data_IF_924744760151
#
_entry.id   IF_924744760151
#
_cell.length_a   1.000
_cell.length_b   1.000
_cell.length_c   1.000
_cell.angle_alpha   90.00
_cell.angle_beta   90.00
_cell.angle_gamma   90.00
#
_symmetry.space_group_name_H-M   'P 1'
#
loop_
_entity.id
_entity.type
_entity.pdbx_description
1 polymer ?
#
# COMPACT_ATOMS: atom_id res chain seq x y z
N UNK A 1 -11.15 -22.10 -56.22
CA UNK A 1 -11.86 -21.96 -54.56
C UNK A 1 -10.90 -23.49 -53.88
N UNK A 2 -9.45 -22.72 -53.72
CA UNK A 2 -8.43 -23.89 -53.00
C UNK A 2 -8.48 -22.60 -51.26
N UNK A 3 -9.06 -23.38 -50.14
CA UNK A 3 -8.63 -23.10 -49.09
C UNK A 3 -7.34 -23.53 -48.53
N UNK A 4 -6.08 -22.82 -49.09
CA UNK A 4 -5.00 -22.67 -48.68
C UNK A 4 -4.88 -22.21 -47.06
N UNK A 5 -5.69 -22.98 -46.02
CA UNK A 5 -4.61 -22.59 -44.73
C UNK A 5 -3.22 -22.56 -44.69
N UNK A 6 -2.41 -21.65 -44.89
CA UNK A 6 -1.03 -21.94 -44.81
C UNK A 6 -0.91 -22.71 -43.43
N UNK A 7 0.27 -23.47 -42.95
CA UNK A 7 1.20 -24.28 -42.23
C UNK A 7 1.01 -23.06 -41.18
N UNK A 8 1.38 -22.11 -41.67
CA UNK A 8 1.68 -21.00 -40.57
C UNK A 8 0.28 -20.50 -39.89
N UNK A 9 -1.19 -20.86 -40.55
CA UNK A 9 -2.06 -20.37 -39.68
C UNK A 9 -2.67 -21.46 -38.84
N UNK A 10 -2.13 -22.89 -39.12
CA UNK A 10 -2.18 -23.36 -37.90
C UNK A 10 -1.32 -23.58 -36.51
N UNK A 11 -0.05 -23.28 -37.24
CA UNK A 11 0.96 -23.25 -35.85
C UNK A 11 0.51 -22.14 -35.09
N UNK A 12 0.28 -20.87 -35.72
CA UNK A 12 -0.15 -19.62 -34.99
C UNK A 12 -1.85 -19.90 -34.03
N UNK A 13 -2.67 -20.75 -34.45
CA UNK A 13 -3.80 -21.50 -33.40
C UNK A 13 -2.95 -22.36 -32.07
N UNK A 14 -2.55 -23.25 -32.74
CA UNK A 14 -1.44 -23.89 -31.86
C UNK A 14 -0.48 -23.14 -30.69
N UNK A 15 -0.06 -22.51 -30.96
CA UNK A 15 0.53 -21.69 -30.10
C UNK A 15 -0.13 -20.62 -29.38
N UNK A 16 -1.62 -19.88 -30.00
CA UNK A 16 -2.67 -19.06 -28.94
C UNK A 16 -3.58 -20.13 -28.25
N UNK A 17 -3.23 -21.75 -28.88
CA UNK A 17 -4.47 -22.45 -27.90
C UNK A 17 -3.22 -23.31 -26.66
N UNK A 18 -2.26 -23.27 -26.97
CA UNK A 18 -1.00 -23.66 -26.13
C UNK A 18 -1.06 -22.68 -25.22
N UNK A 19 -0.55 -21.49 -25.53
CA UNK A 19 -0.49 -20.07 -24.61
C UNK A 19 -1.54 -19.77 -23.61
N UNK A 20 -3.03 -19.83 -24.21
CA UNK A 20 -4.10 -19.82 -23.37
C UNK A 20 -4.19 -21.09 -22.47
N UNK A 21 -4.20 -22.04 -22.79
CA UNK A 21 -4.11 -23.33 -21.60
C UNK A 21 -2.98 -23.03 -20.53
N UNK A 22 -1.77 -22.52 -20.69
CA UNK A 22 -0.70 -22.63 -19.85
C UNK A 22 -1.56 -21.24 -19.11
N UNK A 23 -1.81 -20.50 -19.43
CA UNK A 23 -2.23 -19.41 -18.34
C UNK A 23 -3.66 -19.24 -17.82
N UNK A 24 -4.46 -20.44 -18.87
CA UNK A 24 -5.48 -21.34 -18.01
C UNK A 24 -5.55 -22.27 -16.89
N UNK A 25 -3.97 -22.75 -17.07
CA UNK A 25 -3.63 -23.67 -15.57
C UNK A 25 -2.88 -22.96 -14.57
N UNK A 26 -1.95 -21.69 -15.04
CA UNK A 26 -1.33 -20.95 -13.89
C UNK A 26 -1.91 -19.90 -13.20
N UNK A 27 -3.61 -19.85 -13.46
CA UNK A 27 -4.34 -18.84 -12.72
C UNK A 27 -4.97 -19.56 -11.76
N UNK A 28 -4.76 -20.78 -11.02
CA UNK A 28 -5.03 -21.34 -9.73
C UNK A 28 -4.01 -21.02 -8.65
N UNK A 29 -4.31 -19.61 -8.79
CA UNK A 29 -4.17 -18.85 -7.35
C UNK A 29 -5.53 -18.13 -6.76
N UNK A 30 -5.74 -18.42 -5.12
CA UNK A 30 -6.65 -18.07 -5.28
C UNK A 30 -6.88 -16.28 -4.53
N UNK A 31 -7.84 -15.63 -5.92
CA UNK A 31 -7.69 -14.10 -5.17
C UNK A 31 -7.62 -13.01 -6.15
N UNK A 32 -6.89 -13.33 -7.23
CA UNK A 32 -7.27 -12.08 -8.27
C UNK A 32 -7.75 -12.69 -9.43
N UNK A 33 -8.72 -11.86 -9.36
CA UNK A 33 -9.65 -11.97 -10.76
C UNK A 33 -8.73 -11.71 -11.88
N UNK A 34 -8.30 -12.71 -12.58
CA UNK A 34 -7.56 -12.17 -14.08
C UNK A 34 -8.02 -11.29 -14.79
N UNK A 35 -7.58 -10.42 -14.92
CA UNK A 35 -8.06 -8.79 -15.87
C UNK A 35 -8.73 -9.39 -16.90
N UNK A 36 -9.65 -9.19 -17.41
CA UNK A 36 -10.59 -9.29 -18.68
C UNK A 36 -9.53 -8.95 -19.80
N UNK A 37 -8.68 -7.67 -19.57
CA UNK A 37 -8.08 -6.99 -19.98
C UNK A 37 -6.70 -8.03 -20.65
N UNK A 38 -6.16 -8.96 -20.03
CA UNK A 38 -5.40 -10.01 -20.28
C UNK A 38 -5.72 -11.05 -21.14
N UNK A 39 -7.71 -11.35 -21.13
CA UNK A 39 -8.35 -12.51 -22.02
C UNK A 39 -8.33 -11.74 -23.12
N UNK A 40 -8.78 -10.65 -23.45
CA UNK A 40 -8.82 -9.45 -24.65
C UNK A 40 -7.83 -9.43 -25.13
N UNK A 41 -6.33 -9.45 -24.77
CA UNK A 41 -4.85 -8.79 -25.33
C UNK A 41 -4.78 -10.49 -25.57
N UNK A 42 -4.64 -11.44 -25.44
CA UNK A 42 -4.27 -12.50 -26.09
C UNK A 42 -5.32 -13.29 -26.81
N UNK A 43 -6.46 -12.70 -26.78
CA UNK A 43 -7.58 -12.90 -28.26
C UNK A 43 -7.49 -12.00 -29.06
N UNK A 44 -6.84 -10.78 -28.74
CA UNK A 44 -7.09 -9.79 -29.94
C UNK A 44 -5.49 -9.86 -30.52
N UNK A 45 -4.37 -10.21 -29.74
CA UNK A 45 -3.15 -10.37 -30.56
C UNK A 45 -2.94 -11.59 -31.58
N UNK A 46 -3.92 -12.64 -31.20
CA UNK A 46 -4.02 -14.01 -31.78
C UNK A 46 -4.68 -13.65 -33.53
N UNK A 47 -5.57 -12.66 -33.34
CA UNK A 47 -6.07 -12.11 -34.72
C UNK A 47 -5.14 -11.56 -35.10
N UNK A 48 -4.84 -10.69 -34.67
CA UNK A 48 -3.53 -9.67 -35.48
C UNK A 48 -2.07 -10.27 -36.13
N UNK A 49 -1.57 -11.24 -35.57
CA UNK A 49 -0.94 -12.43 -36.12
C UNK A 49 -1.35 -12.76 -37.22
N UNK A 50 -2.64 -13.18 -37.57
CA UNK A 50 -2.83 -13.52 -38.94
C UNK A 50 -2.30 -12.83 -40.08
N UNK A 51 -2.57 -11.33 -39.83
CA UNK A 51 -2.49 -10.24 -40.94
C UNK A 51 -1.38 -9.55 -40.96
N UNK A 52 -0.25 -9.57 -39.94
CA UNK A 52 1.06 -9.07 -40.29
C UNK A 52 1.73 -10.08 -41.09
N UNK A 53 2.74 -9.41 -41.48
CA UNK A 53 3.93 -9.62 -41.80
C UNK A 53 5.07 -10.78 -40.54
N UNK A 54 5.23 -11.50 -41.50
CA UNK A 54 5.82 -13.18 -40.56
C UNK A 54 6.93 -12.28 -39.68
N UNK A 55 7.70 -11.12 -39.88
CA UNK A 55 8.28 -10.36 -39.11
C UNK A 55 8.02 -9.74 -37.71
N UNK A 56 6.56 -9.27 -38.23
CA UNK A 56 6.23 -8.96 -37.09
C UNK A 56 5.21 -9.51 -35.99
N UNK A 57 4.66 -10.58 -36.37
CA UNK A 57 4.25 -11.62 -35.38
C UNK A 57 4.97 -12.52 -34.54
N UNK A 58 6.42 -12.24 -35.28
CA UNK A 58 7.55 -13.33 -34.13
C UNK A 58 7.92 -12.16 -33.46
N UNK A 59 8.08 -10.89 -33.37
CA UNK A 59 8.63 -9.88 -32.59
C UNK A 59 6.98 -9.78 -31.56
N UNK A 60 5.94 -9.98 -32.23
CA UNK A 60 4.67 -9.78 -30.79
C UNK A 60 5.38 -11.45 -30.07
N UNK A 61 5.11 -11.94 -30.73
CA UNK A 61 5.40 -13.34 -29.84
C UNK A 61 6.59 -13.56 -28.79
N UNK A 62 8.01 -13.11 -29.36
CA UNK A 62 8.98 -12.54 -28.71
C UNK A 62 8.57 -11.73 -27.21
N UNK A 63 8.01 -10.37 -27.67
CA UNK A 63 7.75 -9.75 -26.65
C UNK A 63 6.47 -10.39 -25.50
N UNK A 64 5.84 -10.89 -26.07
CA UNK A 64 5.35 -12.09 -25.36
C UNK A 64 5.47 -12.62 -24.73
N UNK A 65 6.34 -13.51 -24.84
CA UNK A 65 7.34 -14.08 -24.33
C UNK A 65 7.96 -14.25 -23.05
N UNK A 66 8.91 -12.49 -23.78
CA UNK A 66 9.89 -12.39 -22.75
C UNK A 66 8.67 -11.51 -21.62
N UNK A 67 7.46 -11.01 -21.76
CA UNK A 67 6.68 -10.36 -21.14
C UNK A 67 6.23 -11.49 -20.01
N UNK A 68 5.85 -12.63 -20.52
CA UNK A 68 5.09 -14.02 -19.36
C UNK A 68 6.57 -14.32 -18.91
N UNK A 69 7.58 -14.35 -19.34
CA UNK A 69 8.74 -14.56 -18.58
C UNK A 69 9.17 -13.55 -17.35
N UNK A 70 9.21 -12.60 -17.60
CA UNK A 70 9.04 -11.25 -16.95
C UNK A 70 8.12 -11.64 -15.50
N UNK A 71 6.91 -11.46 -15.88
CA UNK A 71 5.43 -11.93 -15.31
C UNK A 71 5.32 -13.27 -14.33
N UNK A 72 6.32 -14.20 -14.96
CA UNK A 72 6.22 -15.65 -14.15
C UNK A 72 7.54 -15.97 -13.49
N UNK A 73 8.71 -14.95 -13.49
CA UNK A 73 9.90 -15.09 -12.36
C UNK A 73 10.09 -14.27 -11.24
N UNK A 74 8.66 -13.96 -11.04
CA UNK A 74 7.86 -13.17 -9.87
C UNK A 74 7.04 -14.26 -8.80
N UNK A 75 6.74 -15.39 -9.22
CA UNK A 75 5.94 -16.30 -8.01
C UNK A 75 6.81 -16.91 -7.13
N UNK A 76 7.58 -17.12 -7.66
CA UNK A 76 8.46 -17.98 -6.78
C UNK A 76 8.42 -17.28 -5.48
N UNK A 77 7.98 -18.05 -4.54
CA UNK A 77 8.76 -17.69 -3.15
C UNK A 77 10.07 -18.49 -2.27
N UNK A 78 10.79 -17.31 -1.46
CA UNK A 78 11.99 -18.09 -0.51
C UNK A 78 11.38 -18.91 0.58
N UNK A 79 11.82 -19.74 0.94
CA UNK A 79 11.68 -20.29 1.84
C UNK A 79 12.14 -19.70 3.28
N UNK A 80 10.95 -19.42 4.55
CA UNK A 80 10.96 -19.12 5.14
C UNK A 80 12.17 -18.77 6.74
N UNK A 81 13.09 -19.88 6.49
CA UNK A 81 13.42 -20.98 6.98
C UNK A 81 14.66 -19.40 7.93
N UNK A 82 14.46 -19.23 9.38
CA UNK A 82 15.63 -18.42 10.05
C UNK A 82 15.68 -16.37 9.55
N UNK A 83 14.55 -16.66 9.00
CA UNK A 83 14.38 -15.08 8.69
C UNK A 83 13.70 -14.03 9.56
N UNK A 84 14.31 -12.97 9.53
CA UNK A 84 13.34 -12.20 10.59
C UNK A 84 12.99 -10.98 10.07
N UNK A 85 11.81 -10.68 10.80
CA UNK A 85 10.96 -9.43 10.25
C UNK A 85 10.85 -8.43 11.37
N UNK A 86 11.02 -7.21 11.11
CA UNK A 86 10.48 -5.88 11.91
C UNK A 86 9.56 -5.47 11.00
N UNK A 87 8.04 -5.49 11.77
CA UNK A 87 6.70 -4.63 11.34
C UNK A 87 6.75 -3.56 12.53
N UNK A 88 6.67 -1.88 11.98
CA UNK A 88 5.99 -1.14 13.14
C UNK A 88 4.54 -1.07 12.81
N UNK A 89 4.01 0.07 14.07
CA UNK A 89 2.54 0.06 14.36
C UNK A 89 1.83 -1.30 14.56
N UNK A 90 2.35 -2.12 15.13
CA UNK A 90 1.58 -3.51 15.87
C UNK A 90 0.51 -3.78 16.22
N UNK A 91 -0.18 -2.36 17.09
CA UNK A 91 -0.86 -2.23 18.07
C UNK A 91 -2.56 -2.86 18.11
N UNK A 92 -2.59 -2.63 16.11
CA UNK A 92 -3.67 -3.18 16.21
C UNK A 92 -4.03 -3.09 14.24
N UNK A 93 -4.59 -3.59 13.59
CA UNK A 93 -4.49 -3.26 12.22
C UNK A 93 -3.71 -4.04 11.41
N UNK A 94 -3.46 -3.97 10.20
CA UNK A 94 -2.67 -4.50 9.09
C UNK A 94 -1.63 -5.02 10.52
N UNK A 95 -0.66 -4.08 10.83
CA UNK A 95 0.83 -4.44 11.41
C UNK A 95 0.31 -5.62 12.68
N UNK A 96 -0.29 -5.84 13.49
CA UNK A 96 -1.18 -6.41 14.17
C UNK A 96 -1.12 -7.87 13.58
N UNK A 97 -2.31 -8.27 12.40
CA UNK A 97 -2.88 -9.31 12.20
C UNK A 97 -1.31 -9.32 10.73
N UNK A 98 -0.35 -8.85 10.30
CA UNK A 98 0.53 -9.48 9.95
C UNK A 98 1.49 -9.88 10.63
N UNK A 99 1.69 -9.62 12.21
CA UNK A 99 2.63 -9.97 12.76
C UNK A 99 2.14 -11.59 13.30
N UNK A 100 0.49 -11.68 13.54
CA UNK A 100 0.04 -13.25 13.82
C UNK A 100 0.09 -14.07 12.36
N UNK A 101 -0.18 -13.63 11.08
CA UNK A 101 0.31 -14.19 9.99
C UNK A 101 1.94 -14.95 9.40
N UNK A 102 3.01 -14.18 10.00
CA UNK A 102 3.93 -14.03 9.63
C UNK A 102 4.66 -15.34 10.83
N UNK A 103 4.31 -15.33 12.01
CA UNK A 103 4.33 -16.45 12.90
C UNK A 103 4.13 -17.75 12.52
N UNK A 104 2.42 -18.11 12.32
CA UNK A 104 2.11 -18.66 11.39
C UNK A 104 2.70 -19.06 10.40
N UNK A 105 3.64 -18.59 9.70
CA UNK A 105 4.55 -18.75 8.65
C UNK A 105 6.00 -19.02 8.85
N UNK A 106 6.06 -19.34 9.94
CA UNK A 106 7.70 -19.70 11.04
C UNK A 106 8.61 -18.37 10.90
N UNK A 107 8.67 -17.14 10.65
CA UNK A 107 9.06 -15.95 10.44
C UNK A 107 9.79 -15.83 11.89
N UNK A 108 10.78 -15.37 12.32
CA UNK A 108 11.41 -14.69 13.40
C UNK A 108 10.59 -13.15 13.45
N UNK A 109 9.85 -13.05 14.21
CA UNK A 109 9.06 -11.51 14.55
C UNK A 109 9.36 -10.52 15.57
N UNK A 110 9.58 -9.40 14.94
CA UNK A 110 9.46 -8.54 15.89
C UNK A 110 8.87 -7.18 15.79
N UNK A 111 7.55 -7.37 16.63
CA UNK A 111 6.36 -6.29 16.58
C UNK A 111 6.65 -5.59 17.31
N UNK A 112 7.15 -4.19 16.70
CA UNK A 112 7.17 -2.91 17.14
C UNK A 112 5.91 -2.49 17.27
N UNK A 113 5.35 -1.75 18.63
CA UNK A 113 4.35 -1.40 19.18
C UNK A 113 4.10 -0.21 19.89
N UNK A 114 3.57 1.03 20.05
CA UNK A 114 3.63 2.08 20.43
C UNK A 114 3.63 2.32 21.97
N UNK A 115 2.63 0.88 22.58
CA UNK A 115 2.73 0.87 23.97
C UNK A 115 2.74 -0.69 24.26
N UNK A 116 3.64 -0.96 24.86
CA UNK A 116 4.51 -1.98 24.64
C UNK A 116 3.42 -2.79 25.74
N UNK A 117 3.30 -2.65 26.58
CA UNK A 117 1.73 -2.48 27.73
C UNK A 117 0.27 -2.47 27.37
N UNK A 118 -0.04 -2.04 26.49
CA UNK A 118 -1.17 -1.84 25.87
C UNK A 118 -1.99 -2.77 25.75
N UNK A 119 -3.30 -3.35 24.89
CA UNK A 119 -3.79 -4.49 24.59
C UNK A 119 -3.49 -5.24 23.58
N UNK A 120 -3.56 -4.57 22.54
CA UNK A 120 -2.72 -4.89 21.18
C UNK A 120 -1.03 -5.69 21.72
N UNK A 121 -0.06 -5.40 22.30
CA UNK A 121 0.83 -5.96 22.98
C UNK A 121 0.65 -7.26 23.73
N UNK A 122 -0.30 -7.44 24.10
CA UNK A 122 -0.37 -7.88 25.48
C UNK A 122 -1.14 -9.35 24.12
N UNK A 123 -2.28 -8.77 23.17
CA UNK A 123 -2.99 -9.86 22.62
C UNK A 123 -1.41 -10.42 21.75
N UNK A 124 -0.50 -9.73 21.29
CA UNK A 124 0.27 -10.81 20.22
C UNK A 124 1.40 -11.41 21.58
N UNK A 125 1.59 -10.91 22.76
CA UNK A 125 2.18 -12.38 23.62
C UNK A 125 1.25 -13.13 23.38
N UNK A 126 -0.03 -13.23 23.71
CA UNK A 126 -0.61 -14.08 24.22
C UNK A 126 -0.82 -15.01 23.39
N UNK A 127 -1.00 -14.90 22.28
CA UNK A 127 -1.73 -15.26 20.78
C UNK A 127 -0.79 -16.17 19.83
N UNK A 128 0.45 -15.56 20.11
CA UNK A 128 2.19 -15.74 18.88
C UNK A 128 2.93 -16.41 19.89
N UNK A 129 3.56 -17.26 19.11
CA UNK A 129 4.57 -18.03 19.87
C UNK A 129 5.96 -17.30 20.23
N UNK A 130 7.07 -17.98 20.66
CA UNK A 130 8.03 -17.83 20.94
C UNK A 130 9.10 -16.54 19.89
N UNK A 131 8.79 -16.93 18.74
CA UNK A 131 9.72 -16.31 18.03
C UNK A 131 9.27 -15.15 17.58
N UNK A 132 7.56 -14.77 17.93
CA UNK A 132 7.47 -12.97 18.17
C UNK A 132 7.88 -12.47 19.36
N UNK A 133 8.77 -11.52 19.24
CA UNK A 133 9.09 -10.65 20.66
C UNK A 133 9.13 -9.29 20.11
N UNK A 134 7.56 -8.71 21.28
CA UNK A 134 7.18 -7.00 21.27
C UNK A 134 8.38 -5.92 21.63
N UNK A 135 8.46 -4.97 21.06
CA UNK A 135 9.39 -3.96 21.53
C UNK A 135 8.40 -2.52 21.48
N UNK A 136 8.96 -1.79 22.41
CA UNK A 136 8.47 -0.68 22.49
C UNK A 136 9.08 0.43 21.37
N UNK A 137 8.64 0.96 20.31
CA UNK A 137 9.31 1.19 19.48
C UNK A 137 8.11 2.24 18.90
N UNK A 138 8.05 3.62 19.39
CA UNK A 138 7.55 4.69 18.76
C UNK A 138 8.55 5.43 17.76
N UNK A 139 8.25 5.24 16.80
CA UNK A 139 9.32 5.41 15.29
C UNK A 139 9.54 7.48 14.97
N UNK A 140 8.88 7.99 16.02
CA UNK A 140 8.76 9.56 16.06
C UNK A 140 10.26 9.68 17.16
N UNK A 141 10.95 8.49 18.00
CA UNK A 141 11.75 9.05 18.93
C UNK A 141 12.83 7.90 18.88
N UNK A 142 14.13 8.86 18.19
CA UNK A 142 15.18 8.48 17.62
C UNK A 142 15.77 7.55 19.16
N UNK A 143 15.92 7.56 20.12
CA UNK A 143 16.07 6.56 21.48
C UNK A 143 15.31 5.64 21.37
N UNK A 144 14.08 5.36 20.80
CA UNK A 144 13.09 4.05 21.08
C UNK A 144 13.86 3.32 19.50
N UNK A 145 13.89 4.45 19.06
CA UNK A 145 14.32 3.70 17.33
C UNK A 145 15.56 2.66 17.70
N UNK A 146 16.64 3.27 18.24
CA UNK A 146 18.01 3.08 18.41
C UNK A 146 18.15 1.99 19.97
N UNK A 147 16.95 1.98 20.73
CA UNK A 147 16.89 0.85 21.44
C UNK A 147 16.29 -0.54 20.88
N UNK A 148 15.31 -0.37 20.09
CA UNK A 148 14.66 -1.48 19.07
C UNK A 148 15.79 -2.24 18.21
N UNK A 149 16.78 -1.63 17.51
CA UNK A 149 17.72 -1.63 17.07
C UNK A 149 18.79 -2.29 17.54
N UNK A 150 19.26 -1.73 18.96
CA UNK A 150 20.29 -2.59 19.54
C UNK A 150 19.77 -3.91 19.56
N UNK A 151 18.37 -4.56 20.29
CA UNK A 151 17.76 -5.37 20.42
C UNK A 151 17.51 -6.84 19.32
N UNK A 152 17.29 -6.05 18.07
CA UNK A 152 17.02 -6.77 16.72
C UNK A 152 18.49 -7.10 16.12
N UNK A 153 19.78 -6.37 16.54
CA UNK A 153 20.94 -6.49 15.97
C UNK A 153 21.58 -7.82 17.43
N UNK A 154 20.60 -8.05 18.59
CA UNK A 154 21.23 -8.92 19.14
C UNK A 154 20.93 -10.16 18.62
N UNK A 155 19.64 -10.20 18.76
CA UNK A 155 18.49 -11.44 17.85
C UNK A 155 18.93 -12.12 16.43
N UNK A 156 19.85 -10.96 15.65
CA UNK A 156 19.90 -11.41 14.51
C UNK A 156 21.22 -12.17 13.96
N UNK A 157 22.15 -11.10 14.68
CA UNK A 157 23.59 -11.23 14.27
C UNK A 157 23.85 -11.01 13.18
N UNK A 158 25.06 -11.97 12.67
CA UNK A 158 25.18 -11.82 11.36
C UNK A 158 24.61 -12.36 10.13
N UNK A 159 23.25 -12.67 10.44
CA UNK A 159 22.47 -13.24 9.67
C UNK A 159 21.75 -11.74 9.18
N UNK A 160 21.60 -10.98 9.96
CA UNK A 160 20.89 -9.40 9.34
C UNK A 160 19.38 -9.58 9.18
N UNK A 161 19.07 -8.36 9.09
CA UNK A 161 17.36 -8.78 9.41
C UNK A 161 16.92 -8.45 7.69
N UNK A 162 15.86 -9.69 7.36
CA UNK A 162 15.25 -10.17 6.32
C UNK A 162 14.43 -9.17 5.89
N UNK A 163 13.32 -8.57 6.83
CA UNK A 163 12.28 -7.79 6.27
C UNK A 163 12.61 -6.59 7.10
N UNK A 164 12.15 -5.31 6.77
CA UNK A 164 11.76 -3.99 7.66
C UNK A 164 10.12 -4.01 6.76
N UNK A 165 9.38 -3.81 7.79
CA UNK A 165 7.85 -3.04 7.12
C UNK A 165 7.40 -1.94 7.80
N UNK A 166 7.55 -0.95 7.50
CA UNK A 166 7.27 0.27 7.99
C UNK A 166 5.74 0.53 7.60
N UNK A 167 5.25 0.06 8.40
CA UNK A 167 3.89 0.31 8.51
C UNK A 167 2.93 0.89 9.55
N UNK A 168 3.53 1.87 10.91
CA UNK A 168 3.00 2.61 11.55
C UNK A 168 2.53 3.70 10.39
N UNK A 169 1.63 4.38 11.13
CA UNK A 169 0.98 5.84 10.82
C UNK A 169 0.21 6.18 10.87
N UNK A 170 -0.72 7.16 10.85
CA UNK A 170 -1.53 8.02 11.55
C UNK A 170 -2.42 8.13 10.05
N UNK A 171 -3.86 8.78 10.22
CA UNK A 171 -4.64 9.38 9.17
C UNK A 171 -4.61 11.06 9.45
N UNK A 172 -4.74 11.40 10.61
CA UNK A 172 -4.72 13.14 10.96
C UNK A 172 -6.35 13.41 11.26
N UNK A 173 -6.66 14.37 10.86
CA UNK A 173 -8.38 14.89 10.75
C UNK A 173 -8.68 14.92 9.02
N UNK A 174 -9.57 14.08 8.74
CA UNK A 174 -10.00 14.43 7.51
C UNK A 174 -10.99 15.61 7.48
N UNK A 175 -10.64 16.81 7.02
CA UNK A 175 -11.00 18.23 6.85
C UNK A 175 -10.37 19.08 5.03
N UNK A 176 -11.07 19.75 5.20
CA UNK A 176 -10.88 20.72 4.45
C UNK A 176 -9.46 21.34 4.61
N UNK A 177 -8.33 21.44 3.53
CA UNK A 177 -6.90 21.77 3.85
C UNK A 177 -6.83 22.88 4.62
N UNK A 178 -7.58 23.68 4.41
CA UNK A 178 -7.20 25.62 4.67
C UNK A 178 -7.59 25.29 6.79
N UNK A 179 -8.77 24.10 7.00
CA UNK A 179 -9.00 24.35 8.24
C UNK A 179 -8.31 23.18 8.98
N UNK A 180 -7.17 22.44 8.14
CA UNK A 180 -6.32 21.88 9.43
C UNK A 180 -5.07 22.63 9.50
N UNK A 181 -4.87 22.46 10.83
CA UNK A 181 -3.58 23.18 11.64
C UNK A 181 -2.32 23.21 11.10
N UNK A 182 -1.38 23.75 11.13
CA UNK A 182 -0.15 23.00 10.80
C UNK A 182 0.20 22.12 11.59
N UNK A 183 0.26 22.52 12.94
CA UNK A 183 0.59 21.12 14.06
C UNK A 183 0.18 19.91 13.31
N UNK A 184 -1.35 19.94 12.70
CA UNK A 184 -1.61 18.15 12.08
C UNK A 184 -0.64 17.93 10.84
N UNK A 185 -0.57 19.25 10.14
CA UNK A 185 0.24 18.23 9.16
C UNK A 185 1.87 17.99 9.28
N UNK A 186 2.44 18.66 10.22
CA UNK A 186 3.88 18.54 10.51
C UNK A 186 3.55 16.89 11.72
N UNK A 187 2.86 16.50 12.00
CA UNK A 187 2.20 15.35 13.04
C UNK A 187 2.41 14.41 11.66
N UNK A 188 1.69 14.42 11.00
CA UNK A 188 1.38 13.49 9.73
C UNK A 188 2.81 13.27 9.24
N UNK A 189 3.30 14.59 8.51
CA UNK A 189 4.65 14.07 8.22
C UNK A 189 5.85 13.69 8.99
N UNK A 190 5.95 13.77 10.50
CA UNK A 190 6.71 13.28 11.19
C UNK A 190 6.43 11.58 11.25
N UNK A 191 5.25 11.41 11.69
CA UNK A 191 4.79 9.72 11.95
C UNK A 191 4.94 9.21 9.99
N UNK A 192 3.98 9.40 9.31
CA UNK A 192 3.79 8.97 8.23
C UNK A 192 5.28 8.98 6.76
N UNK A 193 6.50 9.98 7.41
CA UNK A 193 7.69 9.81 6.49
C UNK A 193 8.63 9.97 6.88
N UNK A 194 8.76 10.66 8.21
CA UNK A 194 9.80 10.84 8.83
C UNK A 194 10.51 9.75 9.78
N UNK A 195 9.28 9.53 10.31
CA UNK A 195 9.67 8.28 11.06
C UNK A 195 9.97 7.02 10.48
N UNK A 196 9.30 6.75 8.96
CA UNK A 196 10.04 5.52 8.12
C UNK A 196 10.93 5.87 7.63
N UNK A 197 11.62 7.09 7.29
CA UNK A 197 12.60 7.48 6.97
C UNK A 197 13.66 6.93 8.17
N UNK A 198 13.60 7.24 9.29
CA UNK A 198 14.56 6.99 10.56
C UNK A 198 14.46 6.02 10.74
N UNK A 199 13.52 4.92 10.49
CA UNK A 199 13.87 3.61 10.99
C UNK A 199 14.27 2.81 9.99
N UNK A 200 13.85 3.04 8.72
CA UNK A 200 15.02 2.82 7.40
C UNK A 200 16.01 2.80 7.53
N UNK A 201 16.67 4.47 7.80
CA UNK A 201 18.19 4.56 8.07
C UNK A 201 18.60 3.57 9.19
N UNK A 202 18.34 3.37 10.41
CA UNK A 202 18.76 2.72 11.40
C UNK A 202 19.21 1.56 11.26
N UNK A 203 17.81 0.72 10.31
CA UNK A 203 18.11 -0.99 10.46
C UNK A 203 18.72 -1.09 8.53
N UNK A 204 19.18 0.03 8.26
CA UNK A 204 19.41 -0.53 6.31
C UNK A 204 20.86 -1.46 6.91
N UNK A 205 21.63 -0.75 7.74
CA UNK A 205 22.98 -2.05 7.54
C UNK A 205 22.45 -3.76 8.02
N UNK A 206 21.56 -3.90 8.12
CA UNK A 206 21.31 -5.26 8.66
C UNK A 206 20.34 -5.85 7.43
N UNK A 207 19.74 -5.00 6.51
CA UNK A 207 19.16 -5.22 5.74
C UNK A 207 20.17 -5.29 4.42
N UNK A 208 20.72 -4.37 4.37
CA UNK A 208 22.06 -4.95 3.69
C UNK A 208 22.66 -6.17 3.63
N UNK A 209 23.36 -6.24 4.88
CA UNK A 209 23.47 -8.46 5.32
C UNK A 209 23.12 -9.11 4.78
N UNK A 210 21.79 -9.16 4.59
CA UNK A 210 20.62 -10.17 4.52
C UNK A 210 20.17 -10.08 3.21
N UNK A 211 20.51 -9.11 2.25
CA UNK A 211 19.82 -9.12 0.95
C UNK A 211 18.32 -8.95 0.92
N UNK A 212 18.06 -8.12 2.21
CA UNK A 212 16.60 -7.98 2.54
C UNK A 212 15.77 -7.37 1.72
N UNK A 213 14.70 -7.05 2.32
CA UNK A 213 13.09 -6.15 1.92
C UNK A 213 13.10 -5.40 2.80
N UNK A 214 12.82 -3.92 2.14
CA UNK A 214 12.40 -3.05 2.67
C UNK A 214 10.59 -2.76 2.17
N UNK A 215 9.64 -2.99 2.96
CA UNK A 215 8.11 -2.87 2.48
C UNK A 215 7.90 -1.78 3.26
N UNK A 216 7.21 -0.52 1.99
CA UNK A 216 6.22 0.77 2.95
C UNK A 216 4.94 0.89 2.91
N UNK A 217 4.65 0.55 4.08
CA UNK A 217 2.39 1.08 3.55
C UNK A 217 2.18 2.47 3.27
N UNK A 218 2.36 2.56 1.74
CA UNK A 218 1.55 4.24 1.27
C UNK A 218 0.12 3.81 1.73
N UNK A 219 -0.39 4.78 0.49
CA UNK A 219 -2.10 4.78 0.66
C UNK A 219 -2.30 4.92 -1.20
N UNK A 220 -3.48 4.58 -1.32
CA UNK A 220 -3.90 4.98 -2.75
C UNK A 220 -3.78 6.54 -2.51
N UNK A 221 -4.26 7.44 -1.71
CA UNK A 221 -3.96 8.49 -1.18
C UNK A 221 -2.73 9.33 -1.64
N UNK A 222 -1.81 8.38 -1.32
CA UNK A 222 -0.24 9.00 -1.91
C UNK A 222 -0.12 9.18 -3.45
N UNK A 223 -1.01 8.55 -4.19
CA UNK A 223 -0.96 8.71 -5.38
C UNK A 223 -1.87 9.07 -6.33
N UNK A 224 -3.23 9.57 -5.59
CA UNK A 224 -4.23 10.16 -6.29
C UNK A 224 -4.81 11.22 -5.32
N UNK A 225 -5.12 12.58 -5.86
CA UNK A 225 -5.74 13.82 -5.00
C UNK A 225 -6.96 12.58 -4.20
N UNK A 226 -7.16 12.93 -2.32
CA UNK A 226 -8.58 12.56 -1.96
C UNK A 226 -8.62 13.60 -1.42
N UNK A 227 -9.38 14.33 -1.40
CA UNK A 227 -10.15 15.17 -0.78
C UNK A 227 -10.66 15.46 0.66
N UNK A 228 -10.64 16.29 1.41
CA UNK A 228 -10.34 16.37 2.78
C UNK A 228 -9.03 16.01 3.54
N UNK A 229 -7.67 15.17 2.72
CA UNK A 229 -6.73 14.22 3.48
C UNK A 229 -5.78 15.26 3.21
N UNK A 230 -5.63 16.14 2.69
CA UNK A 230 -4.47 17.33 2.23
C UNK A 230 -3.09 16.49 3.31
N UNK A 231 -3.12 16.30 4.74
CA UNK A 231 -1.87 16.38 5.62
C UNK A 231 -1.46 14.93 5.11
N UNK A 232 -2.66 14.05 5.49
CA UNK A 232 -2.01 12.49 5.26
C UNK A 232 -1.68 12.28 3.98
N UNK A 233 -2.38 12.54 2.87
CA UNK A 233 -2.31 12.29 1.05
C UNK A 233 -0.83 12.75 0.93
N UNK A 234 -0.06 14.12 1.27
CA UNK A 234 1.18 14.81 1.42
C UNK A 234 2.05 13.64 2.08
N UNK A 235 1.85 13.06 3.17
CA UNK A 235 2.72 12.56 3.82
C UNK A 235 3.33 11.17 2.81
N UNK A 236 1.73 10.67 2.79
CA UNK A 236 2.38 9.64 1.91
C UNK A 236 2.24 9.65 0.32
N UNK A 237 2.32 10.33 0.00
CA UNK A 237 2.90 10.72 -1.61
C UNK A 237 4.56 11.01 -1.02
N UNK A 238 4.81 11.87 -0.55
CA UNK A 238 6.48 11.65 0.08
C UNK A 238 7.02 10.88 0.57
N UNK A 239 6.06 9.25 0.93
CA UNK A 239 7.25 8.12 1.03
C UNK A 239 6.97 7.42 0.44
N UNK A 240 5.97 7.44 -0.43
CA UNK A 240 6.08 6.82 -1.80
C UNK A 240 7.13 7.13 -2.75
N UNK A 241 7.56 8.36 -3.13
CA UNK A 241 8.57 8.58 -3.63
C UNK A 241 9.89 8.16 -3.46
N UNK A 242 10.36 8.53 -2.19
CA UNK A 242 11.09 8.17 -1.21
C UNK A 242 11.22 6.64 -1.36
N UNK A 243 10.41 5.96 -1.20
CA UNK A 243 10.45 4.69 -1.66
C UNK A 243 10.89 3.77 -2.87
N UNK A 244 10.44 5.04 -3.93
CA UNK A 244 11.10 4.74 -5.27
C UNK A 244 12.58 4.76 -5.66
N UNK A 245 13.01 6.27 -4.89
CA UNK A 245 14.29 6.89 -4.82
C UNK A 245 15.32 5.66 -4.51
N UNK A 246 15.02 5.39 -2.89
CA UNK A 246 15.48 4.46 -2.28
C UNK A 246 15.72 2.99 -3.04
N UNK A 247 14.66 2.60 -3.57
CA UNK A 247 14.44 1.26 -4.60
C UNK A 247 16.05 1.39 -5.22
N UNK A 248 16.06 2.32 -6.14
CA UNK A 248 17.17 2.68 -6.98
C UNK A 248 18.67 2.63 -6.36
N UNK A 249 18.75 3.79 -5.14
CA UNK A 249 20.17 3.13 -4.58
C UNK A 249 20.51 2.04 -3.94
N UNK A 250 19.26 1.26 -3.67
CA UNK A 250 19.45 -0.32 -2.88
C UNK A 250 19.68 -1.23 -3.53
N UNK A 251 19.32 -1.35 -4.97
CA UNK A 251 19.56 -2.67 -5.46
C UNK A 251 20.89 -2.82 -5.98
N UNK A 252 22.19 -2.08 -5.93
CA UNK A 252 23.44 -2.27 -5.85
C UNK A 252 23.54 -3.15 -4.49
N UNK A 253 23.16 -3.21 -3.48
CA UNK A 253 23.20 -3.88 -2.32
C UNK A 253 22.43 -5.05 -2.07
N UNK A 254 21.45 -5.32 -3.23
CA UNK A 254 20.75 -6.64 -3.35
C UNK A 254 19.46 -6.39 -2.45
N UNK A 255 19.05 -5.41 -1.97
CA UNK A 255 17.73 -4.94 -0.93
C UNK A 255 17.03 -4.88 -1.79
N UNK A 256 15.57 -5.54 -2.24
CA UNK A 256 14.60 -5.15 -2.54
C UNK A 256 13.36 -3.95 -1.87
N UNK A 257 12.75 -3.49 -2.42
CA UNK A 257 11.88 -1.89 -1.92
C UNK A 257 10.39 -2.40 -2.82
N UNK A 258 9.22 -2.42 -1.73
CA UNK A 258 8.37 -2.47 -2.43
C UNK A 258 7.55 -1.23 -1.55
N UNK A 259 6.64 -0.81 -2.31
CA UNK A 259 5.44 -0.01 -1.61
C UNK A 259 3.85 -0.71 -1.93
N UNK A 260 3.52 -0.81 -0.98
CA UNK A 260 1.88 -1.24 -0.78
C UNK A 260 1.25 0.26 -0.79
N UNK A 261 -0.23 0.23 -1.68
CA UNK A 261 -0.88 1.44 -1.84
C UNK A 261 -2.36 0.49 -1.42
N UNK A 262 -2.54 0.38 0.04
CA UNK A 262 -4.30 -0.21 0.27
C UNK A 262 -5.16 1.31 -0.19
N UNK A 263 -6.54 0.80 -0.80
CA UNK A 263 -7.61 1.39 -0.35
C UNK A 263 -8.14 1.52 0.71
N UNK A 264 -9.64 1.86 0.96
CA UNK A 264 -9.94 1.69 2.72
C UNK A 264 -10.28 0.54 2.96
N UNK A 265 -9.91 0.05 4.19
CA UNK A 265 -9.52 -0.90 5.02
C UNK A 265 -9.65 -0.42 6.37
N UNK A 266 -11.00 -1.34 7.12
CA UNK A 266 -11.19 -0.98 8.44
C UNK A 266 -10.02 -1.46 9.29
N UNK A 267 -9.64 -0.18 10.01
CA UNK A 267 -8.18 -0.48 10.40
C UNK A 267 -8.28 0.64 11.70
N UNK A 268 -7.51 0.46 12.97
CA UNK A 268 -7.41 1.33 13.94
C UNK A 268 -7.40 3.14 13.35
N UNK A 269 -6.33 2.82 12.28
CA UNK A 269 -5.85 4.05 11.75
C UNK A 269 -7.07 5.26 11.78
N UNK A 270 -8.01 4.99 11.62
CA UNK A 270 -9.53 5.89 11.80
C UNK A 270 -10.08 6.43 12.97
N UNK A 271 -9.35 5.99 14.15
CA UNK A 271 -9.06 6.07 15.09
C UNK A 271 -10.43 5.91 16.35
N UNK A 272 -10.78 6.42 16.99
CA UNK A 272 -12.09 6.45 18.09
C UNK A 272 -13.01 8.22 18.31
N UNK A 273 -13.54 7.62 18.76
CA UNK A 273 -14.81 8.87 18.57
C UNK A 273 -14.27 9.40 19.86
N UNK A 274 -13.25 9.68 20.92
CA UNK A 274 -12.71 10.74 21.93
C UNK A 274 -11.42 10.83 20.74
N UNK A 275 -10.83 10.46 19.81
CA UNK A 275 -9.89 10.93 19.44
C UNK A 275 -10.89 12.40 18.29
N UNK A 276 -11.93 11.58 17.47
CA UNK A 276 -12.28 12.60 17.45
C UNK A 276 -13.02 14.26 17.53
N UNK A 277 -13.49 13.63 18.82
CA UNK A 277 -14.24 14.67 19.77
C UNK A 277 -13.07 15.80 20.20
N UNK A 278 -11.22 15.19 20.45
CA UNK A 278 -10.16 16.28 21.07
C UNK A 278 -9.94 17.07 19.55
N UNK A 279 -9.74 16.02 18.33
CA UNK A 279 -9.38 16.84 17.12
C UNK A 279 -10.43 18.08 17.10
N UNK A 280 -12.01 17.61 16.98
CA UNK A 280 -12.84 18.40 16.56
C UNK A 280 -12.72 20.01 17.44
N UNK A 281 -12.40 19.81 18.77
CA UNK A 281 -12.36 21.21 19.52
C UNK A 281 -11.00 21.66 19.01
N UNK A 282 -9.78 20.72 19.42
CA UNK A 282 -8.46 21.50 18.26
C UNK A 282 -8.75 22.16 17.37
N UNK A 283 -9.19 21.77 16.25
CA UNK A 283 -9.82 22.44 15.08
C UNK A 283 -10.41 24.03 15.32
N UNK A 284 -11.36 23.95 16.47
CA UNK A 284 -12.37 24.95 16.98
C UNK A 284 -11.40 25.85 17.51
N UNK A 285 -10.98 25.85 18.54
CA UNK A 285 -9.46 26.75 19.40
C UNK A 285 -9.15 27.10 18.77
N UNK A 286 -8.45 26.77 17.17
CA UNK A 286 -7.57 27.26 16.20
C UNK A 286 -7.63 27.35 15.26
N UNK A 287 -9.05 27.79 15.11
CA UNK A 287 -9.61 28.72 13.83
C UNK A 287 -9.63 30.16 13.91
N UNK A 288 -8.94 30.39 12.66
CA UNK A 288 -9.17 32.21 12.26
C UNK A 288 -10.75 32.27 12.37
N UNK A 289 -11.29 33.75 12.59
CA UNK A 289 -12.52 34.23 13.21
C UNK A 289 -12.79 34.61 11.41
N UNK A 290 -11.97 34.83 10.30
CA UNK A 290 -12.56 34.76 9.09
C UNK A 290 -12.80 33.36 8.88
N UNK A 291 -12.37 31.79 9.17
CA UNK A 291 -12.56 30.58 8.28
C UNK A 291 -13.79 30.22 9.28
N UNK A 292 -13.79 30.67 9.88
CA UNK A 292 -15.22 30.88 11.13
C UNK A 292 -16.55 30.97 10.55
N UNK A 293 -16.43 32.23 10.02
CA UNK A 293 -17.22 33.40 9.31
C UNK A 293 -17.74 32.16 8.20
N UNK A 294 -16.65 32.43 7.54
CA UNK A 294 -17.18 31.97 6.04
C UNK A 294 -17.16 30.15 5.62
N UNK A 295 -16.60 29.19 6.65
CA UNK A 295 -16.89 28.22 6.59
C UNK A 295 -17.87 27.73 7.72
N UNK A 296 -18.54 28.56 8.94
CA UNK A 296 -19.32 28.25 10.02
C UNK A 296 -19.36 26.88 10.77
N UNK A 297 -19.43 27.25 11.64
CA UNK A 297 -19.24 25.64 12.53
C UNK A 297 -19.88 24.57 12.19
N UNK A 298 -21.35 24.74 11.94
CA UNK A 298 -22.33 23.80 11.37
C UNK A 298 -21.78 23.14 10.33
N UNK A 299 -20.87 23.52 9.60
CA UNK A 299 -20.16 22.77 8.40
C UNK A 299 -19.28 21.92 8.99
N UNK A 300 -18.21 22.75 9.94
CA UNK A 300 -16.80 21.97 10.47
C UNK A 300 -17.56 20.72 11.09
N UNK A 301 -18.50 20.85 12.04
CA UNK A 301 -19.41 19.87 13.03
C UNK A 301 -19.77 18.70 12.03
N UNK A 302 -20.69 19.34 11.06
CA UNK A 302 -20.99 18.30 9.62
C UNK A 302 -19.65 17.54 9.48
N UNK A 303 -18.80 17.58 8.82
CA UNK A 303 -17.35 17.24 8.17
C UNK A 303 -16.98 15.92 9.81
N UNK A 304 -16.83 16.65 10.82
CA UNK A 304 -16.43 15.43 11.92
C UNK A 304 -17.69 14.37 11.94
N UNK A 305 -19.05 14.39 12.00
CA UNK A 305 -19.77 13.64 11.98
C UNK A 305 -19.77 12.66 10.55
N UNK A 306 -19.44 12.89 9.80
CA UNK A 306 -19.38 11.98 8.28
C UNK A 306 -17.65 11.60 8.86
N UNK A 307 -17.04 12.23 9.19
CA UNK A 307 -15.56 11.17 9.87
C UNK A 307 -16.23 9.99 10.61
N UNK A 308 -16.82 10.00 11.19
CA UNK A 308 -17.28 8.84 12.73
C UNK A 308 -17.96 7.75 11.68
N UNK A 309 -18.60 8.41 10.46
CA UNK A 309 -19.01 7.15 9.46
C UNK A 309 -18.09 6.60 8.62
N UNK A 310 -16.98 6.73 8.38
CA UNK A 310 -16.33 6.07 7.23
C UNK A 310 -15.81 4.38 7.72
N UNK A 311 -15.92 4.45 8.54
CA UNK A 311 -15.54 3.14 8.99
C UNK A 311 -16.79 1.89 8.68
N UNK A 312 -17.93 2.59 7.91
CA UNK A 312 -18.76 2.14 7.85
C UNK A 312 -18.83 1.30 5.88
N UNK A 313 -17.60 2.38 5.26
CA UNK A 313 -17.71 2.28 3.91
C UNK A 313 -15.95 1.38 3.41
N UNK A 314 -15.38 1.39 5.02
CA UNK A 314 -14.36 0.48 4.52
C UNK A 314 -14.38 -1.28 4.48
N UNK A 315 -13.17 -1.95 3.78
CA UNK A 315 -13.68 -3.65 4.28
C UNK A 315 -12.98 -3.88 5.11
N UNK A 316 -13.60 -4.74 5.72
CA UNK A 316 -13.32 -5.46 6.83
C UNK A 316 -12.32 -6.39 6.49
N UNK A 317 -12.33 -6.97 5.05
CA UNK A 317 -11.28 -8.14 5.09
C UNK A 317 -9.80 -7.69 4.72
N UNK A 318 -8.81 -7.73 5.48
CA UNK A 318 -7.34 -7.46 5.56
C UNK A 318 -6.60 -8.00 4.75
N UNK A 319 -7.33 -9.02 4.08
CA UNK A 319 -6.31 -10.48 3.96
C UNK A 319 -5.65 -9.57 2.61
N UNK A 320 -6.11 -9.37 1.29
CA UNK A 320 -5.74 -8.66 -0.26
C UNK A 320 -4.46 -7.60 0.35
N UNK A 321 -4.34 -6.77 1.86
CA UNK A 321 -3.28 -6.46 2.08
C UNK A 321 -2.08 -7.03 2.38
N UNK A 322 -2.64 -8.26 3.48
CA UNK A 322 -1.75 -9.12 4.08
C UNK A 322 -1.01 -10.16 3.19
N UNK A 323 -1.61 -10.70 1.99
CA UNK A 323 -1.45 -11.71 0.94
C UNK A 323 -0.16 -10.53 -0.01
N UNK A 324 -0.20 -9.30 -0.22
CA UNK A 324 0.18 -8.39 -1.19
C UNK A 324 1.50 -8.22 -0.15
N UNK A 325 1.59 -8.04 1.16
CA UNK A 325 2.66 -8.04 2.35
C UNK A 325 3.49 -8.89 2.32
N UNK A 326 2.94 -10.24 2.46
CA UNK A 326 3.47 -11.56 2.51
C UNK A 326 4.63 -11.53 0.96
N UNK A 327 3.74 -11.92 -0.10
CA UNK A 327 4.22 -11.43 -1.09
C UNK A 327 5.70 -10.40 -1.56
N UNK A 328 5.50 -8.79 -0.79
CA UNK A 328 6.61 -8.61 -1.27
C UNK A 328 7.90 -8.95 0.07
N UNK A 329 7.45 -10.01 1.15
CA UNK A 329 8.47 -10.21 2.02
C UNK A 329 9.34 -11.06 1.39
N UNK A 330 8.50 -12.19 0.95
CA UNK A 330 8.44 -13.95 0.23
C UNK A 330 8.92 -14.34 -1.01
N UNK A 331 8.46 -13.16 -2.00
CA UNK A 331 8.99 -13.73 -3.45
C UNK A 331 10.47 -13.25 -3.61
N UNK A 332 11.24 -14.01 -4.25
CA UNK A 332 12.34 -13.67 -5.20
C UNK A 332 12.57 -12.71 -5.77
N UNK A 333 11.67 -11.93 -6.95
CA UNK A 333 11.41 -11.26 -7.05
C UNK A 333 10.24 -10.09 -6.99
N UNK A 334 10.13 -9.53 -5.98
CA UNK A 334 8.80 -8.66 -5.47
C UNK A 334 8.29 -7.36 -6.80
N UNK A 335 7.09 -7.38 -6.69
CA UNK A 335 6.83 -6.02 -7.52
C UNK A 335 7.26 -4.79 -6.34
N UNK A 336 7.21 -3.88 -7.35
CA UNK A 336 7.75 -2.62 -6.86
C UNK A 336 6.59 -2.09 -6.12
N UNK A 337 5.13 -1.77 -6.96
CA UNK A 337 3.96 -1.51 -6.32
C UNK A 337 3.15 -2.65 -6.36
N UNK A 338 2.17 -2.60 -4.97
CA UNK A 338 1.25 -3.38 -4.48
C UNK A 338 -0.01 -1.91 -4.53
N UNK A 339 -1.34 -2.70 -5.29
CA UNK A 339 -2.08 -1.92 -4.81
C UNK A 339 -3.47 -2.85 -4.33
N UNK A 340 -3.76 -3.06 -2.94
CA UNK A 340 -4.79 -4.07 -2.40
C UNK A 340 -5.93 -3.34 -2.46
N UNK A 341 -7.00 -3.47 -2.81
CA UNK A 341 -8.45 -3.16 -2.57
C UNK A 341 -8.88 -2.97 -4.00
N UNK A 342 -10.41 -2.94 -4.13
CA UNK A 342 -11.10 -3.14 -5.35
C UNK A 342 -11.05 -2.08 -6.30
N UNK A 343 -10.73 -2.08 -7.21
CA UNK A 343 -10.40 -0.80 -8.28
C UNK A 343 -9.36 0.18 -7.95
N UNK A 344 -8.33 -0.43 -6.93
CA UNK A 344 -7.27 0.81 -6.39
C UNK A 344 -6.61 0.43 -7.63
N UNK A 345 -5.59 -0.03 -7.94
CA UNK A 345 -4.64 -0.01 -9.17
C UNK A 345 -5.18 0.35 -10.22
N UNK A 346 -6.61 0.39 -10.47
CA UNK A 346 -7.29 0.98 -11.96
C UNK A 346 -7.29 1.94 -11.50
N UNK A 347 -7.94 2.86 -10.54
CA UNK A 347 -7.18 4.14 -10.24
C UNK A 347 -6.06 4.94 -10.32
N UNK A 348 -5.29 4.01 -9.60
CA UNK A 348 -3.82 4.64 -9.91
C UNK A 348 -3.49 4.64 -11.30
N UNK A 349 -3.29 4.09 -11.99
CA UNK A 349 -3.33 3.72 -13.30
C UNK A 349 -4.33 5.03 -14.00
N UNK A 350 -5.31 5.30 -13.89
CA UNK A 350 -6.36 5.96 -14.39
C UNK A 350 -5.96 7.29 -14.03
N UNK A 351 -5.40 7.88 -12.81
CA UNK A 351 -4.82 9.34 -12.23
C UNK A 351 -3.69 9.40 -13.02
N UNK A 352 -2.49 8.73 -13.54
CA UNK A 352 -1.51 8.76 -14.42
C UNK A 352 -1.53 9.21 -15.75
N UNK A 353 -2.96 9.13 -16.66
CA UNK A 353 -3.36 8.94 -17.58
C UNK A 353 -4.50 9.73 -18.16
N UNK A 354 -5.36 9.93 -16.97
CA UNK A 354 -5.96 10.93 -17.07
C UNK A 354 -6.10 12.74 -17.46
N UNK A 355 -6.63 13.14 -18.45
CA UNK A 355 -6.60 14.78 -18.01
C UNK A 355 -7.37 15.18 -16.21
N UNK A 356 -6.61 16.22 -16.19
CA UNK A 356 -6.85 16.59 -14.65
C UNK A 356 -8.63 16.94 -14.23
N UNK A 357 -8.96 18.03 -15.39
CA UNK A 357 -10.34 18.22 -15.30
C UNK A 357 -11.22 16.93 -15.11
N UNK A 358 -11.24 15.67 -15.79
CA UNK A 358 -11.96 14.53 -16.09
C UNK A 358 -12.09 13.41 -14.26
N UNK A 359 -10.61 13.79 -14.24
CA UNK A 359 -9.89 13.48 -12.86
C UNK A 359 -10.27 14.02 -11.77
N UNK A 360 -10.65 14.94 -11.24
CA UNK A 360 -11.31 15.91 -10.78
C UNK A 360 -13.04 16.00 -10.58
N UNK A 361 -12.87 16.23 -11.93
CA UNK A 361 -14.64 15.60 -11.73
C UNK A 361 -15.45 14.00 -11.11
N UNK A 362 -14.51 13.12 -11.56
CA UNK A 362 -14.78 11.58 -10.97
C UNK A 362 -14.33 11.15 -9.67
N UNK A 363 -13.19 12.25 -9.30
CA UNK A 363 -13.46 12.52 -7.67
C UNK A 363 -14.14 13.03 -6.93
N UNK A 364 -14.74 14.07 -7.29
CA UNK A 364 -15.78 14.54 -7.09
C UNK A 364 -17.25 14.01 -7.07
N UNK A 365 -17.59 13.20 -8.04
CA UNK A 365 -18.46 12.26 -8.14
C UNK A 365 -18.60 11.20 -7.29
N UNK A 366 -17.24 10.33 -7.20
CA UNK A 366 -17.23 9.29 -6.41
C UNK A 366 -16.65 9.32 -4.95
N UNK A 367 -16.22 9.97 -4.67
CA UNK A 367 -15.32 10.35 -3.44
C UNK A 367 -15.81 11.66 -2.35
N UNK A 368 -16.58 13.12 -2.98
CA UNK A 368 -17.51 13.58 -2.30
C UNK A 368 -18.75 12.97 -2.20
N UNK A 369 -19.06 12.30 -1.00
CA UNK A 369 -20.35 11.96 -0.76
C UNK A 369 -21.44 12.95 0.19
N UNK A 370 -20.78 14.00 0.38
CA UNK A 370 -21.22 15.28 1.34
C UNK A 370 -22.02 16.41 0.28
N UNK A 371 -22.89 17.12 0.24
CA UNK A 371 -23.35 17.81 -0.51
C UNK A 371 -23.36 19.40 0.46
N UNK A 372 -22.92 19.32 1.71
CA UNK A 372 -23.06 20.35 2.85
C UNK A 372 -22.10 21.61 2.56
N UNK A 373 -22.19 22.60 2.38
CA UNK A 373 -21.60 23.32 1.74
C UNK A 373 -21.07 24.78 3.08
N UNK A 374 -20.16 25.08 3.14
CA UNK A 374 -19.78 26.63 3.88
C UNK A 374 -20.53 27.36 3.79
N UNK A 375 -20.47 28.10 4.61
CA UNK A 375 -21.88 29.38 5.56
C UNK A 375 -21.55 30.86 4.43
N UNK A 376 -20.12 31.14 4.02
CA UNK A 376 -20.23 32.01 2.47
C UNK A 376 -20.84 31.69 1.51
N UNK A 377 -20.75 30.06 1.17
CA UNK A 377 -21.28 29.63 -0.45
C UNK A 377 -22.89 29.16 -0.29
N UNK A 378 -23.81 29.10 1.15
CA UNK A 378 -25.22 29.35 1.07
C UNK A 378 -25.65 31.01 0.60
N UNK A 379 -26.27 31.18 -0.85
CA UNK A 379 -26.92 32.28 -1.60
C UNK A 379 -28.06 32.87 -0.49
N UNK A 380 -28.49 33.54 -0.44
CA UNK A 380 -29.18 34.46 0.65
C UNK A 380 -30.09 34.25 0.04
N UNK A 381 -31.29 33.34 0.06
CA UNK A 381 -32.91 33.40 0.50
C UNK A 381 -33.20 34.60 -0.29
#
# INVERSE_FOLDING_TARGET
MSMFFSEAAWLCLAVTAALGSIALCKHKSPGQLGSPVLWLAGLWGGAYLLILPLFWSLVLFSLSCCFMCMHSAGEELLPVDQKAVLVTGCDSGFGHALVQKLDKLGFTVFAGVLNEKGSGAEELRRNCSKRVTVLQMDITDPEQIKDAHSKVVEKVQDKGLWALVNNAGILGFPIDAELIPMMNYKRCMEVNFFGPVGVTKAFLPLLRKAKGRLVNISSMGGGIPMPKMAAYSSAKAALTMFSSIVRQELSKWGVKVSVIQPGGFRTGIAGTSDIWDREEKNILDHLLQEQLRDYGQDYILHQTKFNKSIGGVCNPDLSPVLQDIQHAISAQNPAPFYSPGKMVSLWLHFATICPTSLLDYLVKKVLVLDVFKPRALHVPN
#
